data_IF_926072227332
#
_entry.id   IF_926072227332
#
_cell.length_a   1.000
_cell.length_b   1.000
_cell.length_c   1.000
_cell.angle_alpha   90.00
_cell.angle_beta   90.00
_cell.angle_gamma   90.00
#
_symmetry.space_group_name_H-M   'P 1'
#
loop_
_entity.id
_entity.type
_entity.pdbx_description
1 polymer ?
#
# COMPACT_ATOMS: atom_id res chain seq x y z
N UNK A 1 -2.74 21.44 17.83
CA UNK A 1 -3.32 20.44 18.47
C UNK A 1 -4.99 20.44 18.44
N UNK A 2 -5.56 21.36 18.50
CA UNK A 2 -6.83 22.16 18.51
C UNK A 2 -7.73 21.89 17.50
N UNK A 3 -7.17 22.19 16.38
CA UNK A 3 -7.96 21.42 15.09
C UNK A 3 -8.49 19.82 14.65
N UNK A 4 -7.82 18.95 15.63
CA UNK A 4 -7.74 17.55 15.19
C UNK A 4 -8.60 17.12 16.76
N UNK A 5 -8.35 17.67 17.92
CA UNK A 5 -9.18 17.60 19.17
C UNK A 5 -10.35 18.15 19.32
N UNK A 6 -10.96 19.30 18.02
CA UNK A 6 -12.33 19.88 17.70
C UNK A 6 -13.01 19.01 16.93
N UNK A 7 -11.94 18.37 16.00
CA UNK A 7 -12.33 17.08 15.06
C UNK A 7 -12.87 15.35 15.88
N UNK A 8 -12.08 15.53 16.72
CA UNK A 8 -12.50 14.48 17.69
C UNK A 8 -13.61 14.34 18.61
N UNK A 9 -14.20 16.06 18.58
CA UNK A 9 -15.09 15.99 19.68
C UNK A 9 -16.61 16.28 18.58
N UNK A 10 -15.96 16.25 17.22
CA UNK A 10 -17.69 16.47 16.52
C UNK A 10 -17.39 14.91 16.16
N UNK A 11 -16.59 14.15 15.56
CA UNK A 11 -16.64 12.54 15.91
C UNK A 11 -17.32 11.75 16.70
N UNK A 12 -17.02 12.18 17.91
CA UNK A 12 -17.32 11.83 19.14
C UNK A 12 -18.95 12.04 19.80
N UNK A 13 -19.54 13.22 19.36
CA UNK A 13 -20.55 13.65 19.48
C UNK A 13 -21.92 12.71 18.69
N UNK A 14 -21.17 12.10 17.63
CA UNK A 14 -22.09 11.38 16.73
C UNK A 14 -22.02 9.93 16.73
N UNK A 15 -21.27 9.23 17.49
CA UNK A 15 -20.68 8.21 17.48
C UNK A 15 -20.71 7.26 18.84
N UNK A 16 -20.64 8.47 19.58
CA UNK A 16 -20.79 7.57 21.24
C UNK A 16 -21.98 6.73 21.18
N UNK A 17 -21.15 5.69 22.18
CA UNK A 17 -22.53 4.57 22.45
C UNK A 17 -23.09 3.86 20.98
N UNK A 18 -22.14 4.00 20.06
CA UNK A 18 -22.76 3.04 19.02
C UNK A 18 -21.69 2.14 18.24
N UNK A 19 -22.44 1.12 18.05
CA UNK A 19 -21.41 0.04 16.93
C UNK A 19 -20.51 0.47 15.81
N UNK A 20 -19.38 -0.11 15.36
CA UNK A 20 -18.76 0.10 14.69
C UNK A 20 -19.48 0.87 13.43
N UNK A 21 -20.34 -0.67 12.75
CA UNK A 21 -21.30 -0.42 11.72
C UNK A 21 -21.99 0.89 11.80
N UNK A 22 -22.72 1.08 12.58
CA UNK A 22 -23.36 2.55 12.90
C UNK A 22 -22.96 3.44 12.88
N UNK A 23 -21.95 3.63 13.49
CA UNK A 23 -20.77 4.65 13.91
C UNK A 23 -20.00 5.04 12.11
N UNK A 24 -19.71 4.03 11.41
CA UNK A 24 -19.35 4.45 10.02
C UNK A 24 -20.66 4.69 8.91
N UNK A 25 -21.65 4.30 9.46
CA UNK A 25 -22.89 4.65 8.40
C UNK A 25 -23.12 6.18 8.55
N UNK A 26 -23.09 6.31 10.11
CA UNK A 26 -23.30 7.56 10.50
C UNK A 26 -22.28 8.47 9.69
N UNK A 27 -20.92 8.53 10.01
CA UNK A 27 -19.82 9.40 9.71
C UNK A 27 -19.80 9.04 8.00
N UNK A 28 -19.87 8.24 7.93
CA UNK A 28 -20.36 8.57 6.06
C UNK A 28 -20.92 9.08 5.19
N UNK A 29 -22.45 9.20 5.90
CA UNK A 29 -23.29 9.85 5.62
C UNK A 29 -22.94 11.85 5.83
N UNK A 30 -21.96 11.35 6.60
CA UNK A 30 -21.25 13.60 7.14
C UNK A 30 -20.47 14.18 6.09
N UNK A 31 -19.46 12.49 5.81
CA UNK A 31 -18.70 12.68 5.15
C UNK A 31 -18.87 12.84 3.49
N UNK A 32 -19.80 13.67 2.89
CA UNK A 32 -20.00 14.07 1.67
C UNK A 32 -18.93 15.34 1.54
N UNK A 33 -19.16 16.33 1.90
CA UNK A 33 -17.98 17.55 1.31
C UNK A 33 -16.76 16.92 2.12
N UNK A 34 -15.49 17.30 1.36
CA UNK A 34 -14.24 17.11 1.57
C UNK A 34 -13.80 18.02 2.73
N UNK A 35 -14.33 18.96 2.79
CA UNK A 35 -13.47 19.47 4.53
C UNK A 35 -14.11 19.09 5.54
N UNK A 36 -15.28 18.56 5.83
CA UNK A 36 -16.20 17.36 6.73
C UNK A 36 -15.40 16.35 6.90
N UNK A 37 -15.05 15.92 5.53
CA UNK A 37 -14.09 14.79 5.62
C UNK A 37 -12.79 14.68 6.30
N UNK A 38 -12.11 15.74 5.83
CA UNK A 38 -10.54 15.83 6.47
C UNK A 38 -11.00 15.90 7.98
N UNK A 39 -11.99 17.30 8.62
CA UNK A 39 -12.24 16.95 9.92
C UNK A 39 -12.41 15.60 10.98
N UNK A 40 -13.32 15.10 10.21
CA UNK A 40 -13.95 13.29 10.40
C UNK A 40 -12.06 12.49 10.62
N UNK A 41 -11.57 12.69 9.43
CA UNK A 41 -10.64 11.48 9.53
C UNK A 41 -9.65 12.22 10.13
N UNK A 42 -9.45 13.13 10.59
CA UNK A 42 -8.22 14.18 11.83
C UNK A 42 -8.74 13.81 13.07
N UNK A 43 -9.95 13.62 13.58
CA UNK A 43 -10.63 13.53 14.95
C UNK A 43 -10.62 12.02 14.65
N UNK A 44 -10.40 11.14 13.92
CA UNK A 44 -10.56 9.12 13.88
C UNK A 44 -8.73 9.63 14.44
N UNK A 45 -7.51 9.92 13.75
CA UNK A 45 -6.46 10.00 13.96
C UNK A 45 -6.32 10.27 15.70
N UNK A 46 -6.80 11.27 15.51
CA UNK A 46 -6.67 11.45 17.28
C UNK A 46 -7.35 10.59 18.18
N UNK A 47 -8.44 10.40 17.97
CA UNK A 47 -9.43 9.62 18.53
C UNK A 47 -8.48 8.02 18.71
N UNK A 48 -8.28 7.54 17.68
CA UNK A 48 -7.28 6.37 17.89
C UNK A 48 -5.43 6.59 18.99
N UNK A 49 -5.38 8.34 18.71
CA UNK A 49 -4.41 8.22 19.20
C UNK A 49 -4.18 8.27 20.81
N UNK A 50 -5.43 8.75 21.12
CA UNK A 50 -5.50 9.08 22.67
C UNK A 50 -6.36 7.94 23.33
N UNK A 51 -7.41 7.32 22.75
CA UNK A 51 -8.02 6.27 23.46
C UNK A 51 -7.59 4.97 22.88
N UNK A 52 -6.72 4.15 23.71
CA UNK A 52 -6.19 2.79 23.12
C UNK A 52 -7.10 2.10 23.19
N UNK A 53 -8.14 1.99 23.72
CA UNK A 53 -9.09 1.14 23.89
C UNK A 53 -10.48 0.88 22.98
N UNK A 54 -10.17 2.02 22.26
CA UNK A 54 -11.28 2.27 21.05
C UNK A 54 -10.61 2.22 19.23
N UNK A 55 -9.04 1.92 19.60
CA UNK A 55 -8.12 2.36 18.76
C UNK A 55 -8.36 1.66 17.75
N UNK A 56 -8.93 0.08 17.44
CA UNK A 56 -9.48 -0.92 16.95
C UNK A 56 -10.47 -0.41 16.16
N UNK A 57 -11.60 0.58 16.59
CA UNK A 57 -12.84 1.07 16.55
C UNK A 57 -12.60 2.08 15.15
N UNK A 58 -11.39 3.39 15.76
CA UNK A 58 -11.06 4.36 15.17
C UNK A 58 -10.68 3.94 13.52
N UNK A 59 -9.50 3.31 13.83
CA UNK A 59 -8.82 2.58 12.87
C UNK A 59 -10.08 1.73 11.56
N UNK A 60 -10.61 0.76 11.66
CA UNK A 60 -11.50 0.51 10.88
C UNK A 60 -12.30 1.32 10.25
N UNK A 61 -12.95 2.29 10.84
CA UNK A 61 -13.95 2.93 10.52
C UNK A 61 -13.41 4.19 9.95
N UNK A 62 -11.94 4.89 10.03
CA UNK A 62 -11.27 5.14 8.82
C UNK A 62 -10.62 4.71 8.26
N UNK A 63 -10.39 3.54 8.24
CA UNK A 63 -10.18 2.48 6.56
C UNK A 63 -11.37 2.28 5.72
N UNK A 64 -12.30 1.92 6.11
CA UNK A 64 -13.31 2.06 5.20
C UNK A 64 -13.70 2.87 4.57
N UNK A 65 -13.72 4.38 5.22
CA UNK A 65 -13.76 5.85 4.44
C UNK A 65 -13.01 6.66 3.91
N UNK A 66 -11.35 5.51 4.14
CA UNK A 66 -10.22 6.32 3.35
C UNK A 66 -10.66 6.27 1.89
N UNK A 67 -11.18 7.22 1.17
CA UNK A 67 -11.37 7.16 -0.40
C UNK A 67 -10.17 8.06 -0.44
N UNK A 68 -9.68 8.49 -0.22
CA UNK A 68 -8.25 9.30 -0.87
C UNK A 68 -6.99 8.36 -0.67
N UNK A 69 -7.20 7.06 -0.35
CA UNK A 69 -5.72 6.42 -0.09
C UNK A 69 -5.12 6.75 1.26
N UNK A 70 -5.69 6.95 2.00
CA UNK A 70 -5.32 7.34 3.51
C UNK A 70 -4.38 8.72 3.51
N UNK A 71 -4.31 9.75 1.91
CA UNK A 71 -3.61 10.83 2.11
C UNK A 71 -3.41 11.49 3.28
N UNK A 72 -4.74 12.26 3.56
CA UNK A 72 -5.32 12.85 4.46
C UNK A 72 -4.98 12.33 6.15
N UNK A 73 -5.18 11.01 6.08
CA UNK A 73 -4.72 10.45 7.52
C UNK A 73 -2.82 10.60 7.91
N UNK A 74 -2.36 10.18 6.83
CA UNK A 74 -1.07 10.22 6.74
C UNK A 74 -0.58 11.44 6.81
N UNK A 75 -0.90 12.49 6.21
CA UNK A 75 -1.09 13.58 6.26
C UNK A 75 -1.04 14.55 7.70
N UNK A 76 -2.04 14.09 8.28
CA UNK A 76 -1.99 14.20 9.95
C UNK A 76 -1.12 13.62 11.04
N UNK A 77 -0.78 12.47 10.58
CA UNK A 77 0.24 11.73 11.06
C UNK A 77 1.81 12.07 11.22
N UNK A 78 1.70 13.17 9.38
CA UNK A 78 3.18 13.56 9.63
C UNK A 78 3.19 14.55 10.12
N UNK A 79 2.20 15.31 10.58
CA UNK A 79 2.21 16.55 11.05
C UNK A 79 2.37 16.49 12.78
N UNK A 80 1.72 15.50 13.36
CA UNK A 80 1.94 14.97 14.45
C UNK A 80 3.54 14.65 14.23
N UNK A 81 4.06 13.61 13.70
CA UNK A 81 5.61 13.44 14.35
C UNK A 81 6.46 14.21 13.93
N UNK A 82 6.26 15.64 13.00
CA UNK A 82 7.03 16.39 12.88
C UNK A 82 7.01 17.52 13.74
N UNK A 83 6.11 18.02 14.53
CA UNK A 83 5.60 19.27 14.93
C UNK A 83 5.87 18.62 16.71
N UNK A 84 5.01 17.61 16.56
CA UNK A 84 4.83 16.73 18.30
C UNK A 84 5.97 15.91 19.21
N UNK A 85 6.27 14.95 18.12
CA UNK A 85 6.92 13.44 18.63
C UNK A 85 7.66 14.32 20.03
N UNK A 86 8.83 14.95 20.45
CA UNK A 86 9.32 14.86 21.39
C UNK A 86 8.79 15.43 22.83
N UNK A 87 7.28 16.35 22.57
CA UNK A 87 6.57 16.18 23.54
C UNK A 87 5.48 15.05 23.91
N UNK A 88 5.30 14.14 22.88
CA UNK A 88 4.22 13.07 22.89
C UNK A 88 4.46 12.00 24.02
N UNK A 89 3.37 12.01 24.97
CA UNK A 89 3.48 10.92 25.81
C UNK A 89 3.90 9.45 25.13
N UNK A 90 4.18 8.38 25.86
CA UNK A 90 4.53 6.84 26.09
C UNK A 90 3.13 6.44 24.87
N UNK A 91 2.31 6.72 25.37
CA UNK A 91 0.96 5.61 25.59
C UNK A 91 0.67 6.08 23.92
N UNK A 92 0.67 7.37 23.47
CA UNK A 92 0.51 8.17 22.16
C UNK A 92 1.47 7.95 21.17
N UNK A 93 2.63 7.45 21.60
CA UNK A 93 4.13 7.02 20.52
C UNK A 93 3.54 5.45 20.26
N UNK A 94 3.24 4.75 21.45
CA UNK A 94 2.54 3.30 21.03
C UNK A 94 1.46 3.63 19.91
N UNK A 95 0.54 4.63 19.74
CA UNK A 95 -0.85 4.31 18.85
C UNK A 95 -0.17 4.18 17.60
N UNK A 96 0.90 5.25 17.39
CA UNK A 96 1.40 5.79 16.26
C UNK A 96 2.16 4.39 15.65
N UNK A 97 2.92 3.89 16.40
CA UNK A 97 3.86 2.51 15.80
C UNK A 97 2.27 1.28 15.60
N UNK A 98 1.08 1.56 16.68
CA UNK A 98 -0.03 0.63 15.85
C UNK A 98 -0.86 1.03 14.60
N UNK A 99 -0.81 2.44 14.82
CA UNK A 99 -1.64 3.40 13.66
C UNK A 99 -0.75 2.54 11.87
N UNK A 100 0.63 2.73 11.89
CA UNK A 100 1.85 2.10 10.93
C UNK A 100 1.67 0.86 10.88
N UNK A 101 1.38 0.29 11.78
CA UNK A 101 1.95 -1.63 11.88
C UNK A 101 0.53 -1.67 10.97
N UNK A 102 -0.88 -1.87 10.83
CA UNK A 102 -1.76 -1.90 10.61
C UNK A 102 -1.97 -1.15 9.54
N UNK A 103 -1.71 0.13 8.74
CA UNK A 103 -1.48 0.33 7.60
C UNK A 103 -0.99 -0.68 6.83
N UNK A 104 0.42 -0.76 7.30
CA UNK A 104 1.56 -2.16 6.30
C UNK A 104 0.54 -3.06 6.05
N UNK A 105 0.27 -3.60 7.18
CA UNK A 105 -1.09 -4.89 7.09
C UNK A 105 -2.10 -4.91 6.31
N UNK A 106 -2.85 -3.88 5.98
CA UNK A 106 -4.06 -3.45 5.05
C UNK A 106 -2.99 -3.97 3.98
N UNK A 107 -1.92 -3.13 3.92
CA UNK A 107 -1.51 -3.01 2.49
C UNK A 107 -0.97 -4.50 1.66
N UNK A 108 -0.51 -5.14 2.94
CA UNK A 108 -0.43 -6.63 2.27
C UNK A 108 -1.05 -7.17 2.43
N UNK A 109 -2.14 -7.14 2.79
CA UNK A 109 -3.46 -7.83 2.81
C UNK A 109 -4.16 -7.93 1.15
N UNK A 110 -4.02 -6.65 0.95
CA UNK A 110 -4.10 -5.77 -0.48
C UNK A 110 -3.12 -6.54 -1.71
N UNK A 111 -2.21 -6.38 -1.22
CA UNK A 111 -0.71 -6.99 -2.15
C UNK A 111 -0.85 -8.55 -2.52
N UNK A 112 -1.20 -8.91 -1.31
CA UNK A 112 -1.29 -10.70 -1.11
C UNK A 112 -2.78 -10.87 -2.49
N UNK A 113 -3.81 -10.50 -2.11
CA UNK A 113 -5.22 -10.54 -3.11
C UNK A 113 -4.99 -10.59 -4.34
N UNK A 114 -4.14 -8.83 -4.90
CA UNK A 114 -3.60 -8.73 -6.03
C UNK A 114 -2.80 -10.00 -6.39
N UNK A 115 -1.77 -10.47 -6.11
CA UNK A 115 -0.40 -11.60 -6.46
C UNK A 115 -1.70 -12.87 -6.62
N UNK A 116 -2.42 -12.92 -5.68
CA UNK A 116 -3.34 -14.42 -5.85
C UNK A 116 -3.93 -14.64 -7.62
N UNK A 117 -4.38 -13.22 -7.51
CA UNK A 117 -5.45 -13.01 -8.42
C UNK A 117 -4.77 -12.84 -9.81
N UNK A 118 -3.35 -11.83 -9.73
CA UNK A 118 -2.51 -12.45 -11.02
C UNK A 118 -2.08 -13.55 -11.53
N UNK A 119 -1.38 -14.64 -10.18
CA UNK A 119 -1.11 -15.65 -10.37
C UNK A 119 -1.98 -16.98 -11.20
N UNK A 120 -3.79 -16.76 -10.70
CA UNK A 120 -4.54 -17.33 -11.24
C UNK A 120 -5.10 -16.97 -12.79
N UNK A 121 -4.69 -15.84 -13.11
CA UNK A 121 -5.61 -15.36 -14.51
C UNK A 121 -4.47 -14.72 -15.24
N UNK A 122 -3.08 -15.69 -15.86
CA UNK A 122 -2.12 -15.31 -16.61
C UNK A 122 -2.57 -15.52 -18.47
N UNK A 123 -4.25 -16.13 -18.70
CA UNK A 123 -4.04 -16.16 -19.67
C UNK A 123 -5.17 -14.72 -20.30
N UNK A 124 -5.57 -13.99 -19.31
CA UNK A 124 -6.26 -12.75 -19.04
C UNK A 124 -4.71 -11.90 -19.12
N UNK A 125 -3.81 -12.48 -18.49
CA UNK A 125 -2.71 -10.90 -18.13
C UNK A 125 -2.45 -11.03 -20.11
N UNK A 126 -1.97 -12.71 -20.37
CA UNK A 126 -1.86 -12.29 -22.09
C UNK A 126 -2.78 -12.02 -22.90
N UNK A 127 -3.42 -11.45 -22.82
CA UNK A 127 -4.86 -11.06 -23.48
C UNK A 127 -4.84 -9.34 -23.73
N UNK A 128 -3.98 -8.88 -22.47
CA UNK A 128 -4.02 -7.45 -22.69
C UNK A 128 -3.30 -6.53 -23.46
N UNK A 129 -3.76 -5.67 -24.35
CA UNK A 129 -3.52 -4.85 -24.86
C UNK A 129 -1.76 -4.30 -25.00
N UNK A 130 -0.78 -4.43 -26.21
CA UNK A 130 0.38 -3.87 -25.60
C UNK A 130 -0.12 -2.14 -24.99
N UNK A 131 1.01 -1.85 -24.48
CA UNK A 131 0.97 -1.10 -23.52
C UNK A 131 0.10 -0.42 -22.20
N UNK A 132 -1.03 -1.68 -21.89
CA UNK A 132 -1.68 -2.07 -20.44
C UNK A 132 -0.75 -1.37 -19.54
N UNK A 133 -1.17 -0.42 -18.26
CA UNK A 133 -0.25 0.16 -17.36
C UNK A 133 -0.54 -0.74 -16.04
N UNK A 134 -1.31 -1.80 -16.54
CA UNK A 134 -1.32 -2.96 -15.29
C UNK A 134 0.16 -3.32 -15.26
N UNK A 135 0.74 -3.69 -16.31
CA UNK A 135 2.11 -5.05 -16.24
C UNK A 135 3.51 -4.14 -15.70
N UNK A 136 3.52 -2.60 -16.02
CA UNK A 136 4.63 -1.83 -15.56
C UNK A 136 4.55 -1.84 -14.21
N UNK A 137 3.24 -0.97 -14.21
CA UNK A 137 3.13 -0.63 -12.44
C UNK A 137 3.19 -2.12 -11.77
N UNK A 138 2.38 -3.47 -11.90
CA UNK A 138 2.85 -4.50 -11.27
C UNK A 138 4.17 -4.63 -11.06
N UNK A 139 5.02 -4.61 -11.78
CA UNK A 139 6.18 -5.01 -11.67
C UNK A 139 7.31 -4.14 -10.66
N UNK A 140 7.08 -2.78 -11.25
CA UNK A 140 7.50 -1.87 -10.10
C UNK A 140 6.50 -1.90 -8.80
N UNK A 141 5.49 -2.03 -8.36
CA UNK A 141 5.35 -1.90 -7.13
C UNK A 141 6.00 -3.41 -6.33
N UNK A 142 5.37 -4.49 -7.23
CA UNK A 142 5.90 -5.81 -6.74
C UNK A 142 7.40 -6.22 -6.22
N UNK A 143 8.15 -5.64 -6.94
CA UNK A 143 9.86 -6.18 -7.17
C UNK A 143 10.38 -4.80 -5.84
N UNK A 144 9.70 -3.65 -5.67
CA UNK A 144 9.56 -2.57 -4.49
C UNK A 144 9.44 -3.33 -3.65
N UNK A 145 8.14 -3.87 -2.95
CA UNK A 145 7.88 -4.57 -2.32
C UNK A 145 8.15 -5.88 -1.55
N UNK A 146 8.65 -6.41 -2.47
CA UNK A 146 9.48 -7.51 -2.79
C UNK A 146 10.79 -7.47 -1.65
N UNK A 147 11.60 -5.99 -2.05
CA UNK A 147 12.53 -6.06 -1.11
C UNK A 147 12.61 -5.42 -0.20
N UNK A 148 11.33 -4.32 0.24
CA UNK A 148 11.02 -3.71 1.33
C UNK A 148 10.59 -4.81 2.61
N UNK A 149 10.08 -5.50 2.23
CA UNK A 149 9.40 -6.79 2.78
C UNK A 149 10.75 -7.85 3.27
N UNK A 150 11.87 -7.78 2.61
CA UNK A 150 12.76 -8.96 2.72
C UNK A 150 13.36 -9.28 4.08
N UNK A 151 13.56 -8.32 4.89
CA UNK A 151 13.78 -8.56 6.51
C UNK A 151 12.79 -9.45 7.38
N UNK A 152 10.97 -9.38 6.99
CA UNK A 152 10.48 -10.08 7.77
C UNK A 152 9.71 -11.22 7.57
N UNK A 153 9.95 -12.29 8.09
CA UNK A 153 9.81 -13.52 7.63
C UNK A 153 8.33 -14.12 7.44
N UNK A 154 7.49 -13.10 8.52
CA UNK A 154 5.70 -13.08 8.37
C UNK A 154 5.49 -13.02 6.71
N UNK A 155 6.24 -12.16 5.71
CA UNK A 155 5.41 -11.71 4.88
C UNK A 155 6.31 -12.51 3.72
N UNK A 156 7.02 -13.86 4.29
CA UNK A 156 8.02 -14.75 3.03
C UNK A 156 6.54 -15.18 2.12
N UNK A 157 5.55 -15.79 2.83
CA UNK A 157 4.28 -16.26 1.66
C UNK A 157 3.99 -15.14 0.63
N UNK A 158 3.89 -14.30 0.62
CA UNK A 158 3.29 -12.66 -0.27
C UNK A 158 4.57 -12.32 -0.94
N UNK A 159 5.96 -12.69 -0.22
CA UNK A 159 6.63 -12.44 -1.36
C UNK A 159 7.36 -13.92 -2.24
N UNK A 160 6.88 -14.82 -2.13
CA UNK A 160 6.66 -15.30 -3.34
C UNK A 160 5.73 -15.26 -3.87
N UNK A 161 4.70 -15.06 -3.70
CA UNK A 161 3.60 -14.70 -4.59
C UNK A 161 3.94 -13.89 -5.86
N UNK A 162 4.34 -12.62 -5.05
CA UNK A 162 5.01 -11.26 -6.06
C UNK A 162 5.90 -12.30 -7.16
N UNK A 163 6.93 -12.74 -6.34
CA UNK A 163 7.90 -13.35 -7.25
C UNK A 163 7.65 -14.01 -8.26
N UNK A 164 6.81 -14.68 -8.27
CA UNK A 164 5.92 -15.49 -9.32
C UNK A 164 5.30 -14.73 -10.49
N UNK A 165 4.65 -13.90 -9.81
CA UNK A 165 3.72 -12.87 -10.87
C UNK A 165 5.27 -12.06 -11.77
N UNK A 166 6.32 -11.98 -11.06
CA UNK A 166 6.96 -10.43 -11.58
C UNK A 166 7.74 -11.25 -12.56
N UNK A 167 8.15 -13.26 -12.45
CA UNK A 167 8.80 -14.01 -13.02
C UNK A 167 7.89 -13.82 -14.19
N UNK A 168 6.55 -14.17 -14.30
CA UNK A 168 5.57 -14.46 -15.63
C UNK A 168 5.96 -13.28 -16.10
N UNK A 169 5.68 -12.03 -15.57
CA UNK A 169 5.81 -10.73 -16.57
C UNK A 169 7.26 -10.41 -17.29
N UNK A 170 8.15 -10.67 -16.63
CA UNK A 170 9.85 -10.67 -17.29
C UNK A 170 9.42 -11.50 -18.17
N UNK A 171 8.67 -12.67 -18.31
CA UNK A 171 9.06 -14.04 -19.44
C UNK A 171 8.48 -13.63 -20.76
N UNK A 172 7.17 -13.42 -20.04
CA UNK A 172 6.00 -13.89 -21.28
C UNK A 172 5.37 -12.33 -21.86
N UNK A 173 5.72 -11.14 -20.72
CA UNK A 173 5.67 -9.72 -21.16
C UNK A 173 6.42 -8.77 -20.99
N UNK A 174 7.85 -9.28 -21.63
CA UNK A 174 8.90 -8.51 -21.08
C UNK A 174 8.89 -7.27 -21.96
N UNK A 175 8.40 -6.98 -23.62
CA UNK A 175 7.87 -5.85 -23.98
C UNK A 175 7.41 -4.63 -23.62
N UNK A 176 6.12 -5.48 -23.04
CA UNK A 176 5.09 -4.16 -21.70
C UNK A 176 6.20 -4.02 -20.58
N UNK A 177 7.35 -4.56 -19.79
CA UNK A 177 8.02 -3.91 -18.87
C UNK A 177 8.58 -3.29 -19.43
N UNK A 178 9.52 -3.47 -20.49
CA UNK A 178 10.50 -2.67 -21.05
C UNK A 178 10.34 -1.09 -21.24
N UNK A 179 8.67 -0.82 -21.39
CA UNK A 179 8.10 0.58 -21.43
C UNK A 179 8.71 1.17 -20.26
N UNK A 180 8.91 0.75 -18.75
CA UNK A 180 10.15 1.41 -17.99
C UNK A 180 11.16 1.74 -18.57
N UNK A 181 11.86 1.68 -19.05
CA UNK A 181 12.79 1.97 -19.86
C UNK A 181 14.26 2.19 -18.73
N UNK A 182 14.57 2.90 -17.96
CA UNK A 182 15.82 3.20 -16.96
C UNK A 182 15.22 2.45 -15.98
N UNK A 183 13.63 2.70 -15.19
CA UNK A 183 13.20 2.04 -14.31
C UNK A 183 13.57 0.45 -13.93
N UNK A 184 13.32 0.17 -15.54
CA UNK A 184 13.11 -1.65 -15.21
C UNK A 184 14.41 -2.49 -14.66
N UNK A 185 15.77 -1.53 -15.50
CA UNK A 185 16.70 -1.81 -14.83
C UNK A 185 16.95 -1.49 -13.09
N UNK A 186 16.35 -0.44 -13.35
CA UNK A 186 16.86 -0.12 -11.58
C UNK A 186 16.07 -1.23 -10.60
N UNK A 187 14.75 -1.68 -11.20
CA UNK A 187 13.91 -2.25 -10.35
C UNK A 187 15.17 -4.17 -9.94
N UNK A 188 15.08 -4.34 -11.43
CA UNK A 188 15.79 -5.50 -11.55
C UNK A 188 17.34 -5.62 -10.83
N UNK A 189 17.81 -4.68 -10.74
CA UNK A 189 19.04 -4.89 -9.69
C UNK A 189 18.83 -5.00 -8.59
N UNK A 190 18.31 -4.08 -7.90
CA UNK A 190 17.66 -4.13 -6.28
C UNK A 190 17.03 -5.83 -6.57
N UNK A 191 16.24 -6.26 -6.90
CA UNK A 191 16.26 -8.13 -7.12
C UNK A 191 16.92 -8.73 -7.41
N UNK A 192 18.53 -8.49 -7.79
CA UNK A 192 19.16 -9.47 -9.06
C UNK A 192 19.89 -10.58 -8.30
N UNK A 193 19.86 -10.61 -6.58
CA UNK A 193 20.23 -11.09 -5.89
C UNK A 193 18.90 -12.74 -5.73
N UNK A 194 17.87 -12.76 -6.16
CA UNK A 194 17.10 -13.60 -5.99
C UNK A 194 16.84 -14.33 -6.97
N UNK A 195 16.95 -15.87 -7.10
CA UNK A 195 17.40 -16.56 -8.35
C UNK A 195 16.46 -16.40 -9.43
N UNK A 196 15.19 -16.39 -9.54
CA UNK A 196 14.24 -16.13 -10.42
C UNK A 196 14.58 -14.64 -11.46
N UNK A 197 15.16 -13.93 -10.84
CA UNK A 197 15.31 -12.76 -11.12
C UNK A 197 17.18 -12.92 -12.11
N UNK A 198 17.75 -13.27 -11.39
CA UNK A 198 19.06 -13.91 -12.04
C UNK A 198 18.89 -14.63 -13.76
N UNK A 199 18.16 -15.32 -13.52
CA UNK A 199 17.58 -16.55 -14.88
C UNK A 199 17.17 -14.98 -16.11
N UNK A 200 16.75 -14.17 -15.79
CA UNK A 200 16.39 -13.06 -16.58
C UNK A 200 17.48 -12.33 -16.87
N UNK A 201 18.10 -11.83 -15.77
CA UNK A 201 19.44 -10.76 -15.82
C UNK A 201 20.55 -11.76 -17.40
N UNK A 202 20.20 -12.87 -16.80
CA UNK A 202 21.44 -13.75 -17.83
C UNK A 202 20.73 -14.01 -19.28
N UNK A 203 19.75 -13.84 -19.41
CA UNK A 203 19.07 -13.24 -20.36
C UNK A 203 18.90 -12.57 -21.21
N UNK A 204 18.85 -11.42 -20.34
CA UNK A 204 18.95 -10.15 -21.07
C UNK A 204 20.58 -9.64 -21.70
N UNK A 205 21.36 -10.30 -20.85
CA UNK A 205 22.86 -10.11 -21.00
C UNK A 205 23.44 -10.62 -22.51
N UNK A 206 22.71 -11.98 -22.65
CA UNK A 206 23.38 -13.26 -23.15
C UNK A 206 22.70 -13.79 -23.90
N UNK A 207 21.39 -13.38 -24.13
CA UNK A 207 20.73 -13.68 -25.36
C UNK A 207 19.04 -13.10 -24.86
N UNK A 208 19.42 -11.53 -25.63
CA UNK A 208 18.30 -10.64 -25.49
C UNK A 208 17.31 -10.56 -26.80
N UNK A 209 17.43 -11.84 -27.59
CA UNK A 209 16.51 -11.97 -28.80
C UNK A 209 15.39 -12.98 -28.46
N UNK A 210 15.59 -13.75 -27.23
CA UNK A 210 14.64 -14.62 -25.87
C UNK A 210 13.67 -13.96 -25.61
N UNK A 211 13.38 -12.56 -25.21
CA UNK A 211 12.75 -11.64 -24.86
C UNK A 211 12.05 -10.75 -25.71
N UNK A 212 12.20 -10.82 -27.01
CA UNK A 212 11.62 -10.43 -28.15
C UNK A 212 12.37 -8.69 -28.59
N UNK A 213 13.40 -8.71 -27.60
CA UNK A 213 14.45 -7.63 -27.69
C UNK A 213 15.06 -7.75 -29.67
N UNK A 214 14.95 -6.99 -30.36
CA UNK A 214 15.27 -6.97 -31.65
C UNK A 214 16.78 -6.34 -31.40
N UNK A 215 17.94 -7.32 -31.49
CA UNK A 215 19.39 -6.69 -30.98
C UNK A 215 19.62 -5.96 -32.85
N UNK A 216 19.80 -4.51 -32.70
CA UNK A 216 20.05 -3.67 -33.72
C UNK A 216 19.88 -2.35 -33.47
N UNK A 217 20.23 -0.47 -32.90
CA UNK A 217 19.79 0.25 -33.00
C UNK A 217 20.47 0.59 -31.49
#
# INVERSE_FOLDING_TARGET
MTKLENGFALVQSRISGLSEKESYDVLLQMAGETKVFETITGGLVYGLLTEPSNAHKYFSIMSLLARDSWFCALCNMNMILFELYPRLKSEVREQIVYFFRNDLKETCSLLNAVAVMLNDNHAWLNELKPKASLIPVTLLTFTRFICDLSPYNTFEQLRSQMILVCQWLLTERFLDCAQLGRDLVLSLMRVSKIPAFVAIWKQLLYTPNKLGLAVGG
#
